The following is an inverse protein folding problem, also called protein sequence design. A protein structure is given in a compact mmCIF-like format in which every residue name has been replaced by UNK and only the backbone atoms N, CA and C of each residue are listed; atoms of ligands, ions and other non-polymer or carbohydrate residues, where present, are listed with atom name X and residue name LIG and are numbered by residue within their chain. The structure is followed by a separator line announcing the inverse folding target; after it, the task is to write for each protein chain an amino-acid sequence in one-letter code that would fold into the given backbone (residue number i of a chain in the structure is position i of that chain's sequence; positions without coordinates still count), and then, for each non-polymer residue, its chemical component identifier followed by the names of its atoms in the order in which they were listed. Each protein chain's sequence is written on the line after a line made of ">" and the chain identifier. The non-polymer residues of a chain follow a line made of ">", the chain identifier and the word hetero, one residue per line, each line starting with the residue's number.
data_IF_689473368875
#
_entry.id   IF_689473368875
#
_cell.length_a   1.000
_cell.length_b   1.000
_cell.length_c   1.000
_cell.angle_alpha   90.00
_cell.angle_beta   90.00
_cell.angle_gamma   90.00
#
_symmetry.space_group_name_H-M   'P 1'
#
loop_
_entity.id
_entity.type
_entity.pdbx_description
1 polymer ?
#
# COMPACT_ATOMS: atom_id res chain seq x y z
N UNK A 1 -18.48 15.57 -4.71
CA UNK A 1 -18.47 14.22 -5.28
C UNK A 1 -17.10 14.35 -6.41
N UNK A 2 -16.36 14.03 -5.23
CA UNK A 2 -15.08 13.36 -5.76
C UNK A 2 -14.26 12.78 -4.63
N UNK A 3 -14.36 11.55 -5.16
CA UNK A 3 -13.62 10.93 -3.88
C UNK A 3 -11.71 10.45 -4.63
N UNK A 4 -10.60 11.17 -3.59
CA UNK A 4 -9.75 11.23 -3.86
C UNK A 4 -9.16 9.93 -3.86
N UNK A 5 -9.79 8.69 -3.40
CA UNK A 5 -9.56 7.51 -2.69
C UNK A 5 -9.13 6.87 -3.50
N UNK A 6 -7.75 6.55 -3.67
CA UNK A 6 -7.18 6.02 -5.23
C UNK A 6 -7.07 4.27 -4.33
N UNK A 7 -8.00 3.63 -4.91
CA UNK A 7 -7.84 1.94 -5.14
C UNK A 7 -6.26 1.72 -5.85
N UNK A 8 -5.50 0.41 -4.84
CA UNK A 8 -4.45 -0.13 -5.76
C UNK A 8 -4.42 -1.63 -5.21
N UNK A 9 -3.96 -2.51 -6.20
CA UNK A 9 -4.22 -4.09 -5.86
C UNK A 9 -2.96 -4.11 -5.91
N UNK A 10 -2.33 -4.66 -4.83
CA UNK A 10 -0.56 -5.50 -4.49
C UNK A 10 -1.05 -6.73 -4.08
N UNK A 11 -0.03 -7.37 -4.46
CA UNK A 11 0.60 -8.93 -4.40
C UNK A 11 1.17 -8.98 -2.93
N UNK A 12 0.17 -9.73 -1.92
CA UNK A 12 0.55 -9.83 -0.93
C UNK A 12 2.04 -11.17 -0.69
N UNK A 13 3.31 -10.24 0.15
CA UNK A 13 4.37 -10.84 -0.12
C UNK A 13 4.71 -11.83 0.63
N UNK A 14 3.72 -12.73 1.34
CA UNK A 14 3.68 -13.95 2.31
C UNK A 14 2.98 -14.83 1.47
N UNK A 15 1.21 -14.89 1.10
CA UNK A 15 0.63 -15.83 0.57
C UNK A 15 0.52 -15.57 -0.93
N UNK A 16 1.07 -14.67 -1.43
CA UNK A 16 0.55 -13.80 -3.11
C UNK A 16 -0.69 -13.74 -3.09
N UNK A 17 -1.75 -13.68 -2.23
CA UNK A 17 -3.07 -13.39 -2.41
C UNK A 17 -3.18 -11.79 -3.15
N UNK A 18 -3.87 -11.17 -3.93
CA UNK A 18 -3.90 -9.64 -4.04
C UNK A 18 -5.04 -9.34 -3.42
N UNK A 19 -4.75 -8.27 -2.56
CA UNK A 19 -5.26 -7.49 -1.81
C UNK A 19 -5.64 -5.63 -2.44
N UNK A 20 -6.73 -5.18 -1.93
CA UNK A 20 -7.10 -3.53 -2.53
C UNK A 20 -7.01 -2.76 -1.59
N UNK A 21 -6.03 -2.11 -1.66
CA UNK A 21 -5.31 -1.10 -0.55
C UNK A 21 -6.17 0.31 -1.15
N UNK A 22 -6.80 0.83 -0.26
CA UNK A 22 -7.29 2.28 -0.68
C UNK A 22 -5.96 3.42 -0.33
N UNK A 23 -5.31 4.27 -1.17
CA UNK A 23 -4.47 5.10 -0.53
C UNK A 23 -4.92 6.77 -0.88
N UNK A 24 -4.62 7.54 0.53
CA UNK A 24 -4.79 8.76 0.66
C UNK A 24 -3.87 9.67 -0.29
N UNK A 25 -4.11 10.00 -1.20
CA UNK A 25 -3.28 10.75 -2.44
C UNK A 25 -3.29 12.43 -1.62
N UNK A 26 -4.06 12.59 -0.23
CA UNK A 26 -3.81 14.33 -0.30
C UNK A 26 -3.18 14.70 0.74
N UNK A 27 -2.34 13.31 1.52
CA UNK A 27 -1.19 13.53 2.72
C UNK A 27 -0.09 13.70 2.60
N UNK A 28 0.36 13.78 0.78
CA UNK A 28 1.92 13.38 0.73
C UNK A 28 2.55 12.50 0.62
N UNK A 29 3.93 12.01 1.48
CA UNK A 29 4.45 10.89 1.71
C UNK A 29 4.07 9.55 2.92
N UNK A 30 3.42 8.90 2.64
CA UNK A 30 2.64 8.16 3.74
C UNK A 30 3.22 6.50 4.19
N UNK A 31 3.54 6.15 4.76
CA UNK A 31 4.00 4.62 5.55
C UNK A 31 3.14 4.36 6.54
N UNK A 32 2.51 2.83 6.12
CA UNK A 32 1.36 2.47 7.09
C UNK A 32 1.71 0.79 7.19
N UNK A 33 1.24 0.17 7.81
CA UNK A 33 1.64 -1.45 8.38
C UNK A 33 0.10 -1.65 7.77
N UNK A 34 -0.81 -2.65 6.83
CA UNK A 34 -1.91 -3.10 6.46
C UNK A 34 -2.12 -4.24 6.47
N UNK A 35 -2.79 -5.35 7.39
CA UNK A 35 -2.59 -6.47 7.22
C UNK A 35 -3.38 -7.48 5.67
N UNK A 36 -2.90 -8.23 5.57
CA UNK A 36 -3.68 -9.13 4.71
C UNK A 36 -4.39 -10.16 5.60
N UNK A 37 -5.65 -9.80 4.71
CA UNK A 37 -7.04 -10.07 4.87
C UNK A 37 -7.02 -11.74 4.83
N UNK A 38 -6.13 -12.22 4.20
CA UNK A 38 -6.16 -13.93 4.14
C UNK A 38 -5.07 -14.45 5.11
N UNK A 39 -3.97 -14.11 5.57
CA UNK A 39 -3.03 -14.65 6.20
C UNK A 39 -2.72 -14.45 7.60
N UNK A 40 -3.46 -12.99 7.51
CA UNK A 40 -2.76 -11.90 8.63
C UNK A 40 -1.67 -11.48 8.85
N UNK A 41 -0.62 -11.45 7.56
CA UNK A 41 0.30 -11.46 7.87
C UNK A 41 0.43 -9.69 8.28
N UNK A 42 1.24 -8.85 8.30
CA UNK A 42 1.85 -7.60 8.61
C UNK A 42 2.51 -6.82 7.03
N UNK A 43 1.55 -6.30 6.42
CA UNK A 43 2.52 -5.88 5.12
C UNK A 43 2.44 -4.29 5.35
N UNK A 44 4.08 -3.93 5.20
CA UNK A 44 4.62 -2.46 5.47
C UNK A 44 4.11 -1.47 3.59
N UNK A 45 3.74 -0.85 3.54
CA UNK A 45 3.10 -0.33 2.54
C UNK A 45 3.95 1.04 2.84
N UNK A 46 4.24 1.60 1.79
CA UNK A 46 5.11 2.86 1.20
C UNK A 46 4.75 3.91 0.39
N UNK A 47 4.16 4.82 0.63
CA UNK A 47 3.80 5.58 -0.84
C UNK A 47 4.46 6.93 -0.93
N UNK A 48 5.04 6.63 -1.86
CA UNK A 48 6.11 7.88 -2.49
C UNK A 48 5.59 8.87 -3.31
N UNK A 49 5.98 10.06 -3.42
CA UNK A 49 5.41 10.93 -4.32
C UNK A 49 6.71 10.58 -5.04
N UNK A 50 7.10 10.88 -6.54
CA UNK A 50 8.18 11.21 -7.50
C UNK A 50 8.25 13.26 -8.16
N UNK A 51 9.39 13.63 -8.46
CA UNK A 51 9.34 14.83 -9.18
C UNK A 51 8.39 14.98 -10.30
N UNK A 52 7.95 14.19 -10.74
CA UNK A 52 6.96 14.45 -11.63
C UNK A 52 5.42 14.58 -11.25
N UNK A 53 5.13 13.84 -9.87
CA UNK A 53 4.13 13.77 -9.66
C UNK A 53 3.19 12.39 -9.29
N UNK A 54 3.70 11.26 -9.86
CA UNK A 54 3.39 10.13 -9.71
C UNK A 54 3.76 9.38 -8.51
N UNK A 55 2.14 8.78 -7.92
CA UNK A 55 3.02 7.95 -6.72
C UNK A 55 3.36 6.64 -6.99
N UNK A 56 4.87 6.31 -6.22
CA UNK A 56 4.73 4.82 -6.06
C UNK A 56 4.69 4.24 -4.91
N UNK A 57 3.61 2.91 -5.02
CA UNK A 57 3.40 1.98 -3.89
C UNK A 57 4.16 1.19 -3.79
N UNK A 58 4.98 0.97 -2.71
CA UNK A 58 5.58 0.00 -2.69
C UNK A 58 4.83 -0.96 -1.06
N UNK A 59 5.14 -2.46 -1.49
CA UNK A 59 4.67 -3.21 -0.71
C UNK A 59 5.69 -4.39 -0.19
N UNK A 60 5.86 -4.48 1.35
CA UNK A 60 6.85 -5.11 1.82
C UNK A 60 6.70 -6.34 3.08
N UNK A 61 7.19 -6.97 3.22
CA UNK A 61 6.61 -7.97 4.38
C UNK A 61 7.61 -7.33 5.68
N UNK A 62 6.58 -7.37 6.69
CA UNK A 62 7.60 -6.51 7.24
C UNK A 62 8.27 -7.57 8.52
N UNK A 63 8.27 -8.85 8.12
CA UNK A 63 9.25 -9.98 8.84
C UNK A 63 10.20 -10.30 9.05
N UNK A 64 11.13 -9.11 8.31
CA UNK A 64 12.61 -9.14 7.70
C UNK A 64 13.17 -8.34 9.26
N UNK A 65 12.87 -9.28 10.47
CA UNK A 65 13.61 -8.99 11.86
C UNK A 65 14.46 -9.99 12.49
#
# INVERSE_FOLDING_TARGET
>A
MSDPERFVDIACPYCGEWITLALDLTGGDQHYIEDCQVCCKPIAVSVRWDEEGEAQVSARGQDDA
#
